data_IF_158951283561
#
_entry.id   IF_158951283561
#
_cell.length_a   1.000
_cell.length_b   1.000
_cell.length_c   1.000
_cell.angle_alpha   90.00
_cell.angle_beta   90.00
_cell.angle_gamma   90.00
#
_symmetry.space_group_name_H-M   'P 1'
#
loop_
_entity.id
_entity.type
_entity.pdbx_description
1 polymer ?
#
# COMPACT_ATOMS: atom_id res chain seq x y z
N UNK A 1 -4.33 0.19 -2.34
CA UNK A 1 -4.17 -1.10 -2.07
C UNK A 1 -2.88 -1.82 -2.64
N UNK A 2 -2.37 -2.63 -2.69
CA UNK A 2 -0.92 -2.95 -3.15
C UNK A 2 -1.08 -4.17 -3.22
N UNK A 3 -0.98 -5.03 -4.52
CA UNK A 3 -0.79 -6.38 -5.06
C UNK A 3 0.81 -6.42 -5.47
N UNK A 4 1.24 -7.57 -4.73
CA UNK A 4 2.73 -7.73 -5.51
C UNK A 4 3.07 -9.12 -5.20
N UNK A 5 3.67 -10.26 -5.73
CA UNK A 5 4.00 -11.60 -5.96
C UNK A 5 5.38 -11.85 -4.81
N UNK A 6 5.05 -12.55 -4.47
CA UNK A 6 6.96 -13.28 -3.86
C UNK A 6 6.89 -14.69 -3.57
N UNK A 7 8.17 -14.87 -4.89
CA UNK A 7 8.19 -16.24 -5.40
C UNK A 7 8.42 -16.85 -3.94
N UNK A 8 9.59 -16.22 -3.00
CA UNK A 8 9.71 -17.43 -1.73
C UNK A 8 8.93 -17.29 -0.65
N UNK A 9 7.74 -16.77 -1.01
CA UNK A 9 6.36 -17.03 -0.20
C UNK A 9 5.40 -17.84 -0.47
N UNK A 10 5.30 -19.01 -1.42
CA UNK A 10 4.93 -20.27 -2.05
C UNK A 10 4.92 -21.35 -1.29
N UNK A 11 3.50 -21.81 -1.25
CA UNK A 11 3.19 -23.73 -1.00
C UNK A 11 2.36 -23.90 -1.09
N UNK A 12 2.55 -25.22 -0.82
CA UNK A 12 1.51 -26.20 -1.63
C UNK A 12 0.89 -26.49 -0.03
N UNK A 13 -0.77 -25.96 -0.27
CA UNK A 13 -1.72 -25.96 0.20
C UNK A 13 -2.09 -27.66 0.81
N UNK A 14 -1.79 -28.24 0.04
CA UNK A 14 -1.98 -30.14 0.42
C UNK A 14 -0.76 -30.49 1.51
N UNK A 15 0.10 -29.77 1.67
CA UNK A 15 0.99 -30.57 2.72
C UNK A 15 1.19 -29.45 4.05
N UNK A 16 0.00 -28.46 3.91
CA UNK A 16 -0.22 -27.53 5.13
C UNK A 16 -1.60 -27.41 5.01
N UNK A 17 -2.93 -28.54 5.34
CA UNK A 17 -3.99 -28.77 5.87
C UNK A 17 -4.74 -27.60 5.07
N UNK A 18 -4.15 -27.60 3.69
CA UNK A 18 -5.03 -27.07 2.86
C UNK A 18 -5.56 -25.52 2.90
N UNK A 19 -4.64 -24.45 3.87
CA UNK A 19 -3.93 -23.47 3.97
C UNK A 19 -4.26 -22.55 2.51
N UNK A 20 -4.63 -21.53 2.13
CA UNK A 20 -4.99 -21.43 1.01
C UNK A 20 -4.18 -19.67 1.24
N UNK A 21 -4.81 -19.29 2.33
CA UNK A 21 -4.10 -17.87 2.90
C UNK A 21 -3.80 -17.88 4.31
N UNK A 22 -2.93 -16.89 4.54
CA UNK A 22 -2.38 -16.54 5.95
C UNK A 22 -2.22 -14.83 6.02
N UNK A 23 -2.75 -14.52 7.34
CA UNK A 23 -2.51 -13.30 7.75
C UNK A 23 -1.31 -13.08 8.86
N UNK A 24 -0.40 -12.56 7.90
CA UNK A 24 1.00 -11.68 8.34
C UNK A 24 1.20 -10.29 8.88
N UNK A 25 1.99 -9.69 9.64
CA UNK A 25 2.45 -8.68 10.05
C UNK A 25 2.72 -8.32 8.94
N UNK A 26 2.91 -7.14 8.79
CA UNK A 26 3.83 -6.54 7.90
C UNK A 26 5.32 -6.12 8.15
N UNK A 27 5.29 -6.08 9.46
CA UNK A 27 6.93 -6.53 9.93
C UNK A 27 7.54 -7.79 9.78
N UNK A 28 6.74 -8.36 9.26
CA UNK A 28 7.54 -10.04 8.84
C UNK A 28 7.97 -10.12 7.71
N UNK A 29 7.24 -9.37 6.82
CA UNK A 29 7.76 -9.58 5.43
C UNK A 29 8.01 -8.47 4.84
N UNK A 30 8.97 -8.78 3.05
CA UNK A 30 8.91 -7.67 2.75
C UNK A 30 7.76 -6.74 1.97
N UNK A 31 7.90 -5.76 2.07
CA UNK A 31 7.00 -4.51 1.51
C UNK A 31 7.48 -3.60 1.16
N UNK A 32 6.65 -3.29 -0.40
CA UNK A 32 7.45 -2.15 -1.65
C UNK A 32 7.39 -0.68 -0.41
N UNK A 33 8.22 -0.13 -0.13
CA UNK A 33 8.50 1.24 0.15
C UNK A 33 8.04 2.62 -0.68
N UNK A 34 6.52 3.17 -0.55
CA UNK A 34 6.13 4.24 -1.23
C UNK A 34 5.85 5.24 -0.74
N UNK A 35 6.29 6.59 -1.48
CA UNK A 35 6.71 7.69 -0.88
C UNK A 35 5.75 8.50 -1.89
N UNK A 36 4.90 9.72 -1.10
CA UNK A 36 4.32 10.63 -2.20
C UNK A 36 5.43 11.65 -2.53
N UNK A 37 5.95 11.93 -3.90
CA UNK A 37 6.40 12.99 -4.45
C UNK A 37 5.88 13.89 -4.03
N UNK A 38 4.70 14.60 -4.58
CA UNK A 38 4.46 16.08 -4.34
C UNK A 38 3.85 16.00 -2.88
N UNK A 39 4.44 15.36 -1.82
CA UNK A 39 3.81 15.90 -0.52
C UNK A 39 3.64 17.25 0.14
N UNK A 40 2.27 17.74 0.56
CA UNK A 40 2.94 18.74 0.93
C UNK A 40 3.18 18.50 2.83
N UNK A 41 3.21 17.76 3.21
CA UNK A 41 3.74 17.66 4.44
C UNK A 41 4.86 17.10 5.21
N UNK A 42 5.42 17.66 5.87
CA UNK A 42 7.10 17.55 5.93
C UNK A 42 7.28 16.41 6.66
N UNK A 43 6.32 15.43 7.07
CA UNK A 43 6.41 14.10 7.62
C UNK A 43 5.79 12.78 6.92
N UNK A 44 6.96 12.85 6.09
CA UNK A 44 6.78 11.17 5.51
C UNK A 44 6.70 10.19 6.32
N UNK A 45 6.09 9.64 6.23
CA UNK A 45 5.81 8.42 6.86
C UNK A 45 5.16 7.53 8.06
N UNK A 46 3.87 8.54 8.89
CA UNK A 46 2.86 8.02 9.49
C UNK A 46 2.04 6.57 9.00
N UNK A 47 2.68 5.81 8.66
CA UNK A 47 2.17 4.89 7.78
C UNK A 47 1.86 3.72 8.87
N UNK A 48 0.29 3.83 9.20
CA UNK A 48 0.12 2.58 10.34
C UNK A 48 0.50 1.08 9.71
N UNK A 49 0.91 0.20 10.39
CA UNK A 49 1.50 -1.12 9.85
C UNK A 49 -0.13 -2.14 9.97
N UNK A 50 -0.20 -2.33 8.90
CA UNK A 50 -1.40 -3.23 8.69
C UNK A 50 -1.23 -4.63 9.02
N UNK A 51 -1.95 -5.35 8.59
CA UNK A 51 -1.44 -7.22 8.54
C UNK A 51 -1.68 -6.91 6.82
N UNK A 52 -0.61 -8.07 6.20
CA UNK A 52 -0.85 -8.28 4.63
C UNK A 52 -1.44 -10.03 4.74
N UNK A 53 -2.21 -10.01 3.76
CA UNK A 53 -2.89 -11.34 3.25
C UNK A 53 -1.37 -12.06 2.10
N UNK A 54 -1.25 -13.11 2.82
CA UNK A 54 -0.19 -13.65 1.58
C UNK A 54 -1.02 -15.01 1.16
N UNK A 55 -1.37 -15.20 -0.09
CA UNK A 55 -1.95 -16.29 -0.97
C UNK A 55 -0.95 -17.47 -1.00
N UNK A 56 -0.80 -18.61 -1.42
CA UNK A 56 -0.56 -19.86 -1.20
C UNK A 56 0.59 -19.54 -2.81
N UNK A 57 -0.35 -19.04 -3.87
CA UNK A 57 0.53 -18.63 -5.03
C UNK A 57 1.12 -17.29 -5.25
N UNK A 58 1.49 -17.34 -4.03
CA UNK A 58 2.90 -15.91 -3.82
C UNK A 58 2.21 -14.60 -3.58
N UNK A 59 0.87 -14.54 -4.25
CA UNK A 59 0.24 -12.76 -4.21
C UNK A 59 0.04 -12.64 -2.63
N UNK A 60 0.53 -11.11 -2.52
CA UNK A 60 0.23 -10.84 -1.42
C UNK A 60 -0.45 -9.34 -1.81
N UNK A 61 -1.17 -9.45 -1.13
CA UNK A 61 -2.34 -8.12 -0.79
C UNK A 61 -2.09 -7.14 0.37
N UNK A 62 -1.63 -6.25 0.72
CA UNK A 62 -1.25 -5.44 1.18
C UNK A 62 -1.94 -4.09 1.55
N UNK A 63 -3.08 -4.12 2.31
CA UNK A 63 -3.73 -2.34 2.59
C UNK A 63 -3.65 -1.52 3.92
N UNK A 64 -2.41 -0.78 4.16
CA UNK A 64 -1.67 0.06 5.25
C UNK A 64 -2.89 1.28 5.27
N UNK A 65 -3.56 2.09 5.91
CA UNK A 65 -4.19 2.74 6.27
C UNK A 65 -3.09 3.98 6.08
N UNK A 66 -3.38 5.06 4.92
CA UNK A 66 -2.44 6.41 5.23
C UNK A 66 -3.07 7.36 5.22
N UNK A 67 -2.57 8.04 4.95
CA UNK A 67 -3.19 10.12 5.57
C UNK A 67 -2.26 10.72 4.17
N UNK A 68 -2.29 10.96 3.17
CA UNK A 68 -1.50 11.75 2.29
C UNK A 68 -1.99 12.85 2.19
N UNK A 69 -1.24 14.25 2.49
CA UNK A 69 -1.18 15.81 1.95
C UNK A 69 -0.68 15.83 0.70
N UNK A 70 -1.03 16.31 -0.36
CA UNK A 70 -0.34 16.74 -2.08
C UNK A 70 -0.52 18.28 -2.25
N UNK A 71 0.51 18.44 -3.01
CA UNK A 71 0.46 20.03 -3.04
C UNK A 71 -0.52 20.20 -4.54
N UNK A 72 -1.07 20.85 -4.37
CA UNK A 72 -1.58 21.47 -6.36
C UNK A 72 -1.35 22.47 -6.44
N UNK A 73 -1.14 22.47 -7.64
CA UNK A 73 -1.42 23.60 -8.62
C UNK A 73 -2.72 24.44 -8.52
N UNK A 74 -3.03 25.70 -8.07
CA UNK A 74 -4.02 26.80 -8.47
C UNK A 74 -4.19 27.76 -9.16
N UNK A 75 -4.61 28.88 -9.91
CA UNK A 75 -4.47 29.66 -11.19
C UNK A 75 -5.81 30.52 -10.53
N UNK A 76 -5.42 31.75 -9.94
CA UNK A 76 -6.03 33.53 -9.18
C UNK A 76 -6.86 33.43 -10.12
N UNK A 77 -6.20 33.89 -11.57
CA UNK A 77 -6.51 34.51 -12.71
C UNK A 77 -8.20 33.93 -13.18
N UNK A 78 -8.60 33.09 -12.46
CA UNK A 78 -10.01 32.54 -13.08
C UNK A 78 -11.14 33.20 -12.03
N UNK A 79 -10.98 33.23 -11.02
CA UNK A 79 -12.12 33.57 -9.64
C UNK A 79 -12.87 34.33 -10.36
N UNK A 80 -13.82 34.01 -10.37
CA UNK A 80 -14.76 32.63 -9.01
C UNK A 80 -15.27 31.41 -10.12
N UNK A 81 -14.93 31.26 -11.28
CA UNK A 81 -15.37 30.23 -12.16
C UNK A 81 -13.45 28.97 -11.71
N UNK A 82 -12.93 28.96 -10.38
CA UNK A 82 -12.29 27.82 -10.70
C UNK A 82 -12.33 26.94 -10.98
N UNK A 83 -11.14 25.92 -11.83
CA UNK A 83 -11.29 24.83 -11.94
C UNK A 83 -10.09 24.07 -11.34
N UNK A 84 -9.68 23.15 -10.64
CA UNK A 84 -8.49 22.37 -10.22
C UNK A 84 -8.41 21.87 -11.70
N UNK A 85 -7.19 21.61 -12.10
CA UNK A 85 -6.95 21.26 -13.03
C UNK A 85 -6.14 19.75 -12.79
#
# INVERSE_FOLDING_TARGET
MLLFQCDNLKWDPQEFSNIQALRIPSTQIWTPDILLYNSADEKFGSTMKANAVVQHNGDILYVPPFLFKSICPFHIAAFPFMSFI
#
